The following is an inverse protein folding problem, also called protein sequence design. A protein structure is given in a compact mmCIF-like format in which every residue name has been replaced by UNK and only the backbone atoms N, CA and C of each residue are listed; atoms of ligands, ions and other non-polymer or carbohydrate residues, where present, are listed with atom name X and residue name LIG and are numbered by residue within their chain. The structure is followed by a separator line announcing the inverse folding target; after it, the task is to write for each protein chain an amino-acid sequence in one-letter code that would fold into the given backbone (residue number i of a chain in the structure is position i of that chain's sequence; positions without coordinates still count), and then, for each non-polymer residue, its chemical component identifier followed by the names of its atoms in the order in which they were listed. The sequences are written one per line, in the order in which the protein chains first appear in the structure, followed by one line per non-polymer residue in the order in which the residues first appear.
data_IF_638065148886
#
_entry.id   IF_638065148886
#
_cell.length_a   1.000
_cell.length_b   1.000
_cell.length_c   1.000
_cell.angle_alpha   90.00
_cell.angle_beta   90.00
_cell.angle_gamma   90.00
#
_symmetry.space_group_name_H-M   'P 1'
#
loop_
_entity.id
_entity.type
_entity.pdbx_description
1 polymer ?
#
# COMPACT_ATOMS: atom_id res chain seq x y z
N UNK A 1 21.46 0.37 -8.13
CA UNK A 1 20.14 0.24 -6.57
C UNK A 1 19.38 1.30 -7.30
N UNK A 2 18.53 1.30 -7.70
CA UNK A 2 17.26 2.51 -8.15
C UNK A 2 17.44 3.15 -6.75
N UNK A 3 17.07 4.81 -6.64
CA UNK A 3 17.44 5.24 -5.79
C UNK A 3 15.60 5.10 -5.36
N UNK A 4 15.39 5.16 -3.99
CA UNK A 4 13.72 5.10 -4.05
C UNK A 4 13.20 6.48 -3.53
N UNK A 5 12.31 6.78 -4.70
CA UNK A 5 11.79 8.16 -5.15
C UNK A 5 10.79 8.03 -4.01
N UNK A 6 10.63 9.25 -3.71
CA UNK A 6 9.40 9.27 -2.11
C UNK A 6 8.31 9.99 -2.98
N UNK A 7 8.41 10.62 -4.08
CA UNK A 7 7.48 11.88 -4.73
C UNK A 7 6.87 10.69 -5.89
N UNK A 8 7.76 9.40 -6.68
CA UNK A 8 6.90 9.07 -7.55
C UNK A 8 6.08 7.63 -6.42
N UNK A 9 6.52 7.13 -5.31
CA UNK A 9 5.45 6.68 -4.64
C UNK A 9 4.63 7.03 -4.30
N UNK A 10 4.52 8.17 -3.64
CA UNK A 10 3.84 8.98 -2.63
C UNK A 10 2.78 9.25 -4.44
N UNK A 11 2.66 9.68 -5.51
CA UNK A 11 2.12 9.28 -6.15
C UNK A 11 1.08 8.36 -6.41
N UNK A 12 1.63 7.10 -6.90
CA UNK A 12 1.22 6.02 -7.20
C UNK A 12 0.30 5.62 -5.83
N UNK A 13 0.65 5.83 -5.40
CA UNK A 13 -0.19 5.72 -3.99
C UNK A 13 -1.23 6.35 -3.96
N UNK A 14 -1.84 7.60 -4.14
CA UNK A 14 -2.67 8.59 -4.22
C UNK A 14 -3.44 8.07 -5.79
N UNK A 15 -2.96 7.72 -6.79
CA UNK A 15 -3.41 7.29 -8.04
C UNK A 15 -4.19 5.81 -7.71
N UNK A 16 -3.70 4.97 -6.75
CA UNK A 16 -4.35 3.44 -6.49
C UNK A 16 -5.49 3.89 -5.35
N UNK A 17 -6.06 5.24 -4.58
CA UNK A 17 -6.19 5.42 -4.39
C UNK A 17 -7.57 5.86 -4.89
N UNK A 18 -7.54 6.32 -5.70
CA UNK A 18 -8.27 6.91 -6.66
C UNK A 18 -8.89 6.41 -7.17
N UNK A 19 -8.07 5.30 -8.07
CA UNK A 19 -9.39 3.98 -8.69
C UNK A 19 -9.64 3.39 -7.72
N UNK A 20 -9.55 3.01 -6.13
CA UNK A 20 -10.60 2.40 -5.28
C UNK A 20 -11.46 2.87 -5.31
N UNK A 21 -11.67 4.34 -4.56
CA UNK A 21 -12.96 5.45 -4.74
C UNK A 21 -13.47 5.09 -5.82
N UNK A 22 -12.78 5.55 -7.60
CA UNK A 22 -14.00 5.32 -8.69
C UNK A 22 -14.78 3.90 -8.51
N UNK A 23 -13.82 3.09 -8.29
CA UNK A 23 -14.52 1.39 -8.32
C UNK A 23 -15.44 1.80 -7.37
N UNK A 24 -15.36 2.00 -6.25
CA UNK A 24 -16.25 1.62 -5.23
C UNK A 24 -17.51 2.55 -5.34
N UNK A 25 -17.28 3.95 -5.90
CA UNK A 25 -18.63 4.26 -6.44
C UNK A 25 -18.87 4.20 -7.67
N UNK A 26 -18.70 3.77 -8.43
CA UNK A 26 -19.01 2.64 -9.80
C UNK A 26 -19.74 1.24 -9.43
N UNK A 27 -19.05 0.60 -8.38
CA UNK A 27 -19.89 -0.45 -8.51
C UNK A 27 -19.37 -1.60 -9.36
N UNK A 28 -17.98 -1.57 -9.71
CA UNK A 28 -17.50 -2.31 -11.06
C UNK A 28 -16.18 -3.05 -10.24
N UNK A 29 -15.81 -4.10 -11.07
CA UNK A 29 -14.44 -4.58 -10.88
C UNK A 29 -13.35 -3.69 -11.70
N UNK A 30 -12.04 -4.24 -11.29
CA UNK A 30 -11.59 -3.32 -11.89
C UNK A 30 -10.72 -3.69 -13.24
N UNK A 31 -10.42 -2.82 -14.39
CA UNK A 31 -10.04 -3.29 -15.67
C UNK A 31 -8.69 -3.80 -15.28
N UNK A 32 -7.87 -4.57 -16.72
CA UNK A 32 -6.34 -4.93 -16.25
C UNK A 32 -5.54 -3.71 -16.15
N UNK A 33 -6.14 -2.35 -16.72
CA UNK A 33 -4.75 -1.20 -16.91
C UNK A 33 -5.44 -0.66 -15.24
N UNK A 34 -6.10 -0.95 -14.16
CA UNK A 34 -6.47 -0.51 -13.36
C UNK A 34 -6.18 -1.24 -12.15
N UNK A 35 -5.98 -2.79 -12.47
CA UNK A 35 -5.12 -3.55 -11.71
C UNK A 35 -3.50 -3.36 -11.63
N UNK A 36 -3.31 -2.68 -12.81
CA UNK A 36 -1.93 -2.36 -12.72
C UNK A 36 -1.56 -0.92 -11.80
N UNK A 37 -2.26 -0.16 -12.08
CA UNK A 37 -2.09 0.99 -11.17
C UNK A 37 -2.54 0.38 -9.38
N UNK A 38 -3.50 -1.03 -9.16
CA UNK A 38 -3.81 -0.84 -7.69
C UNK A 38 -2.49 -1.92 -7.33
N UNK A 39 -1.88 -2.63 -8.42
CA UNK A 39 -0.52 -3.13 -7.78
C UNK A 39 0.32 -2.45 -7.51
N UNK A 40 1.05 -1.44 -7.97
CA UNK A 40 1.74 -0.13 -7.73
C UNK A 40 1.47 0.61 -6.49
N UNK A 41 0.77 0.06 -5.42
CA UNK A 41 0.42 0.36 -3.87
C UNK A 41 0.85 -0.08 -3.55
N UNK A 42 2.11 0.99 -2.24
CA UNK A 42 2.88 0.28 -1.97
C UNK A 42 3.14 0.28 -0.29
N UNK A 43 1.63 1.28 0.26
CA UNK A 43 1.58 1.97 1.63
C UNK A 43 2.28 3.12 1.78
N UNK A 44 2.46 3.87 2.60
CA UNK A 44 3.00 5.10 3.49
C UNK A 44 4.43 5.19 3.96
N UNK A 45 5.07 3.89 4.11
CA UNK A 45 5.79 3.65 5.60
C UNK A 45 6.99 4.50 5.58
N UNK A 46 7.20 4.93 6.64
CA UNK A 46 7.93 6.22 6.82
C UNK A 46 7.61 7.70 6.43
N UNK A 47 6.44 7.83 5.44
CA UNK A 47 6.31 9.69 5.07
C UNK A 47 4.89 9.84 6.10
N UNK A 48 5.87 10.19 7.16
CA UNK A 48 5.01 11.19 8.29
C UNK A 48 4.39 12.85 7.75
N UNK A 49 4.86 13.08 6.75
CA UNK A 49 4.58 14.44 6.40
C UNK A 49 2.68 14.00 5.80
N UNK A 50 2.54 13.59 5.28
CA UNK A 50 0.96 13.05 5.37
C UNK A 50 0.34 12.98 6.46
N UNK A 51 0.60 12.86 7.93
CA UNK A 51 0.08 12.51 8.94
C UNK A 51 -0.25 14.23 9.26
N UNK A 52 0.09 14.85 8.66
CA UNK A 52 0.03 16.40 9.24
C UNK A 52 -0.45 17.18 8.06
N UNK A 53 -1.77 17.50 7.48
CA UNK A 53 -2.72 17.47 6.52
C UNK A 53 -2.37 19.74 6.46
N UNK A 54 -1.15 20.27 5.66
CA UNK A 54 -1.07 21.33 5.52
C UNK A 54 -1.78 22.53 4.85
N UNK A 55 -2.54 23.48 5.12
CA UNK A 55 -3.18 24.19 4.52
C UNK A 55 -2.32 25.34 3.49
N UNK A 56 -1.28 25.58 4.82
CA UNK A 56 -0.12 26.80 4.44
C UNK A 56 1.45 26.64 4.36
N UNK A 57 1.93 27.16 4.14
CA UNK A 57 3.35 27.14 3.85
C UNK A 57 3.43 26.84 4.98
N UNK A 58 3.34 28.21 6.23
CA UNK A 58 3.39 27.48 7.97
C UNK A 58 3.57 25.93 8.32
N UNK A 59 2.65 25.64 8.38
CA UNK A 59 2.10 24.51 8.09
C UNK A 59 2.79 23.35 8.11
N UNK A 60 3.95 23.36 7.20
CA UNK A 60 4.86 22.61 6.50
C UNK A 60 6.76 23.07 7.27
N UNK A 61 6.40 23.92 8.00
CA UNK A 61 7.25 24.42 9.17
C UNK A 61 8.07 23.62 9.80
N UNK A 62 7.57 22.57 10.19
CA UNK A 62 7.71 21.23 10.84
C UNK A 62 8.41 19.82 9.62
N UNK A 63 8.19 19.70 8.64
CA UNK A 63 8.61 19.06 7.56
C UNK A 63 9.92 19.01 7.53
N UNK A 64 10.79 17.75 7.21
CA UNK A 64 11.78 17.70 6.78
C UNK A 64 12.13 17.83 5.60
N UNK A 65 13.43 18.57 5.11
CA UNK A 65 13.91 19.19 4.02
C UNK A 65 13.60 18.49 2.84
N UNK A 66 13.64 17.57 2.90
CA UNK A 66 13.60 16.33 1.98
C UNK A 66 12.27 15.93 1.50
N UNK A 67 11.19 16.51 2.41
CA UNK A 67 9.45 16.58 2.29
C UNK A 67 9.09 17.72 2.05
N UNK A 68 9.64 18.63 1.76
CA UNK A 68 8.80 19.85 1.81
C UNK A 68 8.31 19.31 -0.03
N UNK A 69 8.92 18.92 -1.10
CA UNK A 69 8.52 19.36 -2.88
C UNK A 69 7.36 18.06 -2.41
N UNK A 70 7.02 17.15 -1.83
CA UNK A 70 6.12 16.12 -1.43
C UNK A 70 4.58 17.17 -1.30
N UNK A 71 4.33 18.80 -0.51
CA UNK A 71 3.82 19.59 -0.40
C UNK A 71 2.29 19.43 -0.91
N UNK A 72 3.00 19.34 -2.36
CA UNK A 72 1.15 19.25 -3.25
C UNK A 72 0.72 17.67 -3.79
N UNK A 73 1.20 16.86 -3.21
CA UNK A 73 0.81 15.97 -3.71
C UNK A 73 0.50 14.96 -1.96
N UNK A 74 0.74 15.28 -1.17
CA UNK A 74 0.21 15.51 0.70
C UNK A 74 -1.17 16.28 0.08
N UNK A 75 -1.19 17.55 -0.19
CA UNK A 75 -2.15 18.29 -0.20
C UNK A 75 -3.72 17.26 -1.20
N UNK A 76 -3.14 16.98 -2.31
CA UNK A 76 -3.84 16.23 -3.45
C UNK A 76 -4.16 15.23 -2.45
N UNK A 77 -3.75 14.28 -1.47
CA UNK A 77 -3.87 12.98 -1.07
C UNK A 77 -5.55 13.52 -0.11
N UNK A 78 -5.01 14.31 0.54
CA UNK A 78 -5.71 14.80 1.86
C UNK A 78 -6.75 15.75 1.20
N UNK A 79 -7.25 16.04 0.21
CA UNK A 79 -8.09 16.53 -0.71
C UNK A 79 -8.86 15.27 -1.20
N UNK A 80 -8.29 14.39 -1.99
CA UNK A 80 -8.91 13.37 -2.58
C UNK A 80 -9.49 12.59 -1.28
N UNK A 81 -9.21 12.49 -0.18
CA UNK A 81 -9.75 11.60 0.99
C UNK A 81 -11.15 12.22 1.47
N UNK A 82 -10.93 13.79 1.32
CA UNK A 82 -11.96 14.43 1.79
C UNK A 82 -13.26 14.37 0.91
N UNK A 83 -13.08 14.68 -0.27
CA UNK A 83 -13.88 14.68 -1.34
C UNK A 83 -14.68 13.15 -1.57
N UNK A 84 -14.22 12.20 -1.38
CA UNK A 84 -14.74 10.81 -1.08
C UNK A 84 -15.38 10.18 0.23
N UNK A 85 -15.73 11.28 1.31
CA UNK A 85 -16.38 10.81 2.35
C UNK A 85 -17.37 11.69 2.28
N UNK A 86 -18.15 11.01 2.93
CA UNK A 86 -19.21 11.61 3.46
C UNK A 86 -19.89 11.71 5.09
N UNK A 87 -18.86 11.85 5.82
CA UNK A 87 -19.10 12.09 7.26
C UNK A 87 -17.84 12.36 7.91
N UNK A 88 -17.66 12.87 8.54
CA UNK A 88 -16.51 13.39 9.56
C UNK A 88 -15.78 12.26 10.49
N UNK A 89 -16.90 10.62 10.52
CA UNK A 89 -16.27 9.18 11.24
C UNK A 89 -15.66 9.00 10.22
N UNK A 90 -16.06 8.67 8.92
CA UNK A 90 -15.34 8.11 7.62
C UNK A 90 -14.39 8.96 7.41
N UNK A 91 -13.97 10.16 7.37
CA UNK A 91 -13.08 10.46 7.14
C UNK A 91 -11.90 10.55 8.56
N UNK A 92 -12.06 10.44 9.58
CA UNK A 92 -11.28 9.74 10.82
C UNK A 92 -10.93 8.68 10.55
N UNK A 93 -11.80 7.72 10.08
CA UNK A 93 -11.49 6.28 9.90
C UNK A 93 -10.35 6.30 8.70
N UNK A 94 -10.27 6.91 7.99
CA UNK A 94 -9.37 6.47 6.53
C UNK A 94 -7.88 7.28 7.14
N UNK A 95 -8.27 8.66 7.90
CA UNK A 95 -6.88 9.13 8.60
C UNK A 95 -6.36 8.34 9.56
N UNK A 96 -7.12 7.10 10.10
CA UNK A 96 -6.51 6.30 11.14
C UNK A 96 -5.89 5.28 10.24
N UNK A 97 -6.40 5.03 9.43
CA UNK A 97 -5.63 3.95 8.10
C UNK A 97 -4.46 4.36 7.58
N UNK A 98 -4.23 5.54 7.62
CA UNK A 98 -3.22 6.32 6.88
C UNK A 98 -1.61 6.39 7.84
N UNK A 99 -2.45 6.94 8.94
CA UNK A 99 -1.51 6.50 10.27
C UNK A 99 -1.16 5.01 10.51
N UNK A 100 -1.95 4.20 10.69
CA UNK A 100 -1.31 2.91 10.90
C UNK A 100 -0.13 2.59 9.31
N UNK A 101 -0.91 2.78 8.50
CA UNK A 101 -0.07 2.35 6.65
C UNK A 101 2.12 3.03 6.92
N UNK A 102 1.82 4.59 7.45
CA UNK A 102 2.74 5.17 8.22
C UNK A 102 3.57 4.63 9.27
N UNK A 103 3.21 3.84 9.98
CA UNK A 103 3.62 2.88 11.08
C UNK A 103 4.15 1.80 10.81
N UNK A 104 3.39 0.99 9.69
CA UNK A 104 3.35 -0.90 9.22
C UNK A 104 3.73 -0.79 8.18
N UNK A 105 3.39 0.21 6.98
CA UNK A 105 3.69 -0.47 5.77
C UNK A 105 4.83 -0.49 5.40
N UNK A 106 6.10 -1.09 5.92
CA UNK A 106 7.53 -1.54 5.64
C UNK A 106 7.52 -3.26 5.16
N UNK A 107 6.85 -2.93 3.72
CA UNK A 107 7.44 -4.51 3.41
C UNK A 107 8.58 -5.17 2.51
N UNK A 108 8.63 -6.08 2.71
CA UNK A 108 10.05 -6.83 2.09
C UNK A 108 9.96 -6.57 0.58
N UNK A 109 11.09 -6.09 0.23
CA UNK A 109 11.46 -5.72 -1.25
C UNK A 109 10.90 -6.87 -2.20
N UNK A 110 10.67 -7.11 -3.26
CA UNK A 110 10.44 -8.00 -4.13
C UNK A 110 11.64 -9.41 -4.83
N UNK A 111 12.84 -8.09 -4.48
CA UNK A 111 13.91 -8.74 -4.98
C UNK A 111 14.27 -9.87 -4.15
N UNK A 112 13.91 -9.23 -2.79
CA UNK A 112 14.59 -10.24 -1.51
C UNK A 112 13.86 -11.62 -1.68
N UNK A 113 12.56 -11.15 -1.62
CA UNK A 113 11.52 -12.69 -1.38
C UNK A 113 11.92 -13.23 -2.86
N UNK A 114 12.04 -13.09 -3.99
CA UNK A 114 12.39 -13.76 -5.03
C UNK A 114 13.50 -14.59 -4.81
N UNK A 115 14.62 -14.11 -4.11
CA UNK A 115 15.69 -14.54 -3.53
C UNK A 115 15.67 -15.93 -2.81
N UNK A 116 14.89 -15.25 -1.62
CA UNK A 116 14.24 -16.76 -0.81
C UNK A 116 13.77 -17.42 -1.43
N UNK A 117 12.71 -16.99 -2.37
CA UNK A 117 11.97 -18.25 -3.24
C UNK A 117 12.71 -19.14 -4.10
N UNK A 118 13.83 -18.73 -5.03
CA UNK A 118 15.18 -19.48 -5.43
C UNK A 118 16.20 -20.19 -4.91
N UNK A 119 16.23 -19.70 -3.68
CA UNK A 119 16.91 -20.43 -2.82
C UNK A 119 16.64 -21.67 -2.41
N UNK A 120 14.91 -21.66 -1.72
CA UNK A 120 14.32 -23.15 -1.43
C UNK A 120 14.27 -23.70 -2.62
N UNK A 121 14.03 -23.44 -4.07
CA UNK A 121 13.68 -24.42 -4.84
C UNK A 121 15.39 -25.03 -5.35
N UNK A 122 16.48 -24.00 -5.28
CA UNK A 122 17.61 -24.77 -5.54
C UNK A 122 18.11 -25.73 -4.17
N UNK A 123 17.75 -26.03 -2.99
CA UNK A 123 17.53 -26.47 -2.20
C UNK A 123 16.94 -27.54 -2.24
N UNK A 124 16.08 -27.92 -3.23
CA UNK A 124 15.35 -28.99 -3.36
C UNK A 124 13.76 -28.93 -2.16
N UNK A 125 13.83 -27.73 -1.62
CA UNK A 125 12.19 -27.28 -0.57
C UNK A 125 11.25 -27.56 -1.05
N UNK A 126 10.61 -28.13 -1.29
CA UNK A 126 9.21 -27.78 -1.95
C UNK A 126 7.97 -27.93 -0.49
N UNK A 127 7.47 -26.60 0.23
CA UNK A 127 6.96 -26.26 1.18
C UNK A 127 5.44 -26.96 0.50
N UNK A 128 4.70 -27.87 1.46
CA UNK A 128 3.26 -28.48 1.33
C UNK A 128 2.54 -27.01 2.27
N UNK A 129 2.69 -26.54 2.96
CA UNK A 129 2.05 -25.63 3.16
C UNK A 129 2.91 -24.36 3.66
N UNK A 130 2.33 -23.16 3.09
CA UNK A 130 3.10 -21.57 4.10
C UNK A 130 1.65 -20.71 4.41
N UNK A 131 2.41 -20.68 5.52
CA UNK A 131 1.67 -19.24 6.56
C UNK A 131 2.56 -18.27 6.52
N UNK A 132 1.67 -17.25 5.85
CA UNK A 132 2.66 -15.76 5.65
C UNK A 132 1.39 -15.03 6.85
N UNK A 133 1.82 -14.97 8.06
CA UNK A 133 0.97 -13.53 9.21
C UNK A 133 1.09 -12.64 8.86
N UNK A 134 1.65 -12.07 8.09
CA UNK A 134 1.79 -10.57 7.95
C UNK A 134 2.11 -10.63 6.24
N UNK A 135 0.86 -10.77 5.74
CA UNK A 135 1.12 -11.26 4.03
C UNK A 135 1.11 -9.59 3.33
N UNK A 136 0.76 -8.65 4.03
CA UNK A 136 1.11 -7.18 3.38
C UNK A 136 0.13 -6.93 1.97
N UNK A 137 1.39 -7.14 0.90
CA UNK A 137 0.68 -7.08 -0.44
C UNK A 137 1.24 -8.02 -0.84
N UNK A 138 1.23 -9.23 -0.32
CA UNK A 138 1.28 -10.60 -0.54
C UNK A 138 2.09 -11.33 -1.53
N UNK A 139 3.39 -10.30 -1.54
CA UNK A 139 4.64 -10.32 -2.73
C UNK A 139 4.89 -11.44 -1.99
N UNK A 140 4.77 -12.19 -0.82
CA UNK A 140 5.89 -13.35 -0.61
C UNK A 140 4.61 -14.82 -1.17
N UNK A 141 3.61 -14.20 -1.26
CA UNK A 141 2.77 -15.69 -1.67
C UNK A 141 2.57 -15.43 -2.68
N UNK A 142 2.67 -14.77 -4.00
CA UNK A 142 3.10 -14.58 -5.11
C UNK A 142 4.21 -15.13 -6.05
N UNK A 143 5.57 -14.70 -4.90
CA UNK A 143 6.82 -15.53 -5.22
C UNK A 143 6.96 -16.41 -4.81
N UNK A 144 6.33 -17.09 -3.83
CA UNK A 144 6.28 -18.91 -3.72
C UNK A 144 5.16 -19.67 -4.74
N UNK A 145 4.08 -18.64 -5.23
CA UNK A 145 3.33 -19.35 -6.39
C UNK A 145 4.21 -20.49 -7.04
N UNK A 146 3.87 -21.69 -7.22
CA UNK A 146 4.37 -22.61 -8.21
C UNK A 146 5.78 -23.50 -7.56
N UNK A 147 6.05 -23.04 -6.17
CA UNK A 147 7.10 -23.49 -5.52
C UNK A 147 6.22 -24.38 -4.51
N UNK A 148 4.99 -24.17 -3.74
CA UNK A 148 4.57 -25.15 -3.19
C UNK A 148 3.37 -25.92 -3.36
N UNK A 149 3.72 -27.17 -3.38
CA UNK A 149 2.74 -28.16 -3.78
C UNK A 149 1.36 -28.45 -3.85
N UNK A 150 0.86 -27.32 -3.84
CA UNK A 150 -0.60 -26.78 -3.58
C UNK A 150 -1.27 -26.18 -2.24
N UNK A 151 -2.24 -25.19 -2.44
CA UNK A 151 -2.42 -25.00 -1.22
C UNK A 151 -1.84 -24.06 -0.34
N UNK A 152 -1.89 -22.97 -0.87
CA UNK A 152 -1.14 -21.45 0.60
C UNK A 152 -2.67 -21.15 0.98
N UNK A 153 -2.59 -21.53 2.37
CA UNK A 153 -3.61 -20.91 2.89
C UNK A 153 -3.13 -19.68 3.50
N UNK A 154 -3.90 -18.09 3.66
CA UNK A 154 -3.43 -17.29 4.10
C UNK A 154 -4.78 -16.94 5.31
N UNK A 155 -4.08 -16.65 6.64
CA UNK A 155 -4.59 -16.15 7.23
C UNK A 155 -4.20 -14.45 7.25
N UNK A 156 -5.88 -13.95 6.60
CA UNK A 156 -5.60 -12.34 6.43
C UNK A 156 -6.32 -11.90 7.16
N UNK A 157 -6.83 -12.32 8.39
CA UNK A 157 -7.56 -11.75 9.14
C UNK A 157 -7.42 -10.75 9.81
N UNK A 158 -5.85 -10.32 10.38
CA UNK A 158 -5.58 -9.46 11.21
C UNK A 158 -5.00 -7.70 10.33
N UNK A 159 -5.52 -7.54 9.20
CA UNK A 159 -4.60 -6.41 8.85
C UNK A 159 -5.33 -5.69 7.70
N UNK A 160 -7.41 -6.38 7.23
CA UNK A 160 -7.71 -5.59 6.18
C UNK A 160 -8.73 -4.89 6.51
N UNK A 161 -8.37 -3.30 7.86
CA UNK A 161 -9.43 -2.76 8.21
C UNK A 161 -9.31 -1.60 7.13
N UNK A 162 -9.66 -0.99 6.31
CA UNK A 162 -10.29 0.39 6.07
C UNK A 162 -9.71 0.91 4.60
N UNK A 163 -8.96 -0.14 3.66
CA UNK A 163 -8.25 0.48 2.31
C UNK A 163 -8.14 -0.97 1.85
N UNK A 164 -9.13 -1.86 2.73
CA UNK A 164 -8.97 -3.21 1.62
C UNK A 164 -9.63 -3.12 0.64
N UNK A 165 -8.86 -3.41 -0.82
CA UNK A 165 -9.47 -4.15 -1.96
C UNK A 165 -9.84 -5.21 -1.50
N UNK A 166 -10.89 -5.55 -1.28
CA UNK A 166 -11.69 -6.76 -0.77
C UNK A 166 -12.78 -7.04 -1.85
N UNK A 167 -12.38 -6.30 -2.59
CA UNK A 167 -13.02 -6.58 -4.41
C UNK A 167 -12.22 -6.78 -5.57
N UNK A 168 -11.01 -7.51 -5.15
CA UNK A 168 -10.44 -8.31 -6.79
C UNK A 168 -10.06 -9.23 -6.77
#
# INVERSE_FOLDING_TARGET
MASYNKKEHLRANIEAIKTVFALHREQRTATPEERTILAAYTGFGALKCILSPANTMEDIARWNKSELELFPLVMELHRTIRDNTTSESQYKSYMQSLKNSVMTAFYTPAPVVREIAASLREAGIVPQRILDPSAGMGEFIRSFDGIAGGCVKIDTSSFYSSFTLSTI
#
